data_IF_750121025775
#
_entry.id   IF_750121025775
#
_cell.length_a   1.000
_cell.length_b   1.000
_cell.length_c   1.000
_cell.angle_alpha   90.00
_cell.angle_beta   90.00
_cell.angle_gamma   90.00
#
_symmetry.space_group_name_H-M   'P 1'
#
loop_
_entity.id
_entity.type
_entity.pdbx_description
1 polymer ?
#
# COMPACT_ATOMS: atom_id res chain seq x y z
N UNK A 1 -3.00 44.10 -26.25
CA UNK A 1 -1.91 43.53 -24.70
C UNK A 1 -2.66 43.33 -23.70
N UNK A 2 -2.37 42.61 -23.25
CA UNK A 2 -1.36 42.13 -22.52
C UNK A 2 -1.00 40.71 -22.59
N UNK A 3 -0.15 40.04 -23.50
CA UNK A 3 0.90 38.49 -23.89
C UNK A 3 1.26 38.50 -22.61
N UNK A 4 0.40 38.43 -21.59
CA UNK A 4 1.75 37.59 -20.25
C UNK A 4 2.26 36.74 -20.32
N UNK A 5 3.41 36.11 -20.42
CA UNK A 5 3.88 34.75 -20.79
C UNK A 5 3.20 34.21 -19.35
N UNK A 6 2.62 32.96 -19.30
CA UNK A 6 2.09 32.45 -18.49
C UNK A 6 2.86 31.93 -17.50
N UNK A 7 3.20 32.57 -16.06
CA UNK A 7 3.82 31.92 -15.30
C UNK A 7 4.72 30.92 -15.31
N UNK A 8 6.31 30.67 -15.68
CA UNK A 8 7.02 29.65 -15.29
C UNK A 8 6.38 28.33 -14.67
N UNK A 9 5.98 27.60 -15.07
CA UNK A 9 5.43 26.13 -15.01
C UNK A 9 6.13 25.60 -13.46
N UNK A 10 6.05 25.67 -12.81
CA UNK A 10 6.34 24.88 -11.07
C UNK A 10 7.19 23.87 -11.38
N UNK A 11 8.42 24.37 -11.10
CA UNK A 11 9.94 23.54 -11.18
C UNK A 11 10.13 22.94 -9.87
N UNK A 12 8.80 22.17 -9.30
CA UNK A 12 8.65 21.41 -8.33
C UNK A 12 8.85 19.76 -8.21
N UNK A 13 9.68 19.25 -9.00
CA UNK A 13 9.32 17.33 -9.55
C UNK A 13 10.18 16.83 -8.30
N UNK A 14 10.39 17.05 -7.09
CA UNK A 14 11.34 16.72 -5.87
C UNK A 14 10.78 15.33 -5.97
N UNK A 15 11.59 14.42 -5.83
CA UNK A 15 11.93 12.86 -5.60
C UNK A 15 11.36 12.80 -4.11
N UNK A 16 10.08 11.74 -4.36
CA UNK A 16 9.70 11.60 -2.78
C UNK A 16 9.95 10.35 -2.48
N UNK A 17 10.09 10.05 -1.40
CA UNK A 17 10.44 8.57 -0.67
C UNK A 17 9.14 8.29 0.03
N UNK A 18 8.73 6.98 -0.47
CA UNK A 18 7.20 6.94 0.36
C UNK A 18 8.32 4.99 1.11
N UNK A 19 7.72 5.12 2.07
CA UNK A 19 7.46 3.27 2.67
C UNK A 19 6.48 3.45 3.15
N UNK A 20 6.05 1.77 2.89
CA UNK A 20 4.45 1.50 3.09
C UNK A 20 4.53 0.26 3.60
N UNK A 21 3.71 -0.49 4.93
CA UNK A 21 3.52 -1.22 5.82
C UNK A 21 3.36 -2.48 4.93
N UNK A 22 3.32 -3.88 5.18
CA UNK A 22 2.58 -4.95 4.35
C UNK A 22 0.98 -5.00 4.40
N UNK A 23 0.42 -3.93 5.40
CA UNK A 23 -1.40 -3.75 4.84
C UNK A 23 -1.42 -2.64 3.48
N UNK A 24 -0.75 -1.77 3.09
CA UNK A 24 -0.21 -0.94 2.24
C UNK A 24 -0.74 0.31 3.08
N UNK A 25 -0.51 0.75 4.66
CA UNK A 25 -0.62 2.09 4.68
C UNK A 25 0.64 2.70 4.51
N UNK A 26 0.75 4.04 4.12
CA UNK A 26 2.04 5.04 4.44
C UNK A 26 2.39 5.08 5.63
N UNK A 27 3.75 4.74 5.66
CA UNK A 27 3.71 5.15 7.61
C UNK A 27 5.37 6.04 7.78
N UNK A 28 5.94 6.64 6.37
CA UNK A 28 6.99 7.49 6.11
C UNK A 28 7.13 7.34 4.76
N UNK A 29 7.07 9.02 4.99
CA UNK A 29 7.40 9.69 3.63
C UNK A 29 8.31 10.83 3.96
N UNK A 30 9.15 11.13 2.66
CA UNK A 30 10.78 12.39 2.80
C UNK A 30 10.06 12.63 1.47
N UNK A 31 9.93 14.10 1.11
CA UNK A 31 10.96 14.84 0.04
C UNK A 31 12.52 14.80 0.23
N UNK A 32 12.70 14.50 -1.17
CA UNK A 32 14.19 14.32 -1.07
C UNK A 32 14.84 15.49 -1.63
N UNK A 33 15.53 16.28 -1.12
CA UNK A 33 15.97 17.51 -1.58
C UNK A 33 17.74 17.55 -1.62
N UNK A 34 18.36 17.44 -3.20
CA UNK A 34 19.56 17.86 -3.35
C UNK A 34 20.37 16.48 -3.20
N UNK A 35 19.53 15.32 -3.20
CA UNK A 35 20.27 14.23 -2.79
C UNK A 35 19.83 13.20 -3.77
N UNK A 36 20.66 11.75 -4.33
CA UNK A 36 20.30 10.84 -4.79
C UNK A 36 19.51 9.75 -4.45
N UNK A 37 18.64 9.20 -4.98
CA UNK A 37 17.57 8.14 -4.43
C UNK A 37 18.03 7.16 -4.00
N UNK A 38 19.02 6.62 -4.34
CA UNK A 38 19.87 5.56 -4.53
C UNK A 38 20.45 5.53 -2.50
N UNK A 39 20.56 6.91 -2.85
CA UNK A 39 21.65 7.20 -1.28
C UNK A 39 20.17 7.22 0.04
N UNK A 40 19.67 7.70 -0.57
CA UNK A 40 18.58 7.83 1.00
C UNK A 40 17.27 6.59 1.18
N UNK A 41 17.45 5.42 0.40
CA UNK A 41 15.93 4.73 -0.07
C UNK A 41 17.06 3.41 1.02
N UNK A 42 18.50 3.21 1.08
CA UNK A 42 18.61 1.75 1.95
C UNK A 42 19.10 2.25 3.68
N UNK A 43 19.82 3.59 3.37
CA UNK A 43 19.58 3.69 5.15
C UNK A 43 17.93 3.78 5.94
N UNK A 44 17.06 4.58 4.85
CA UNK A 44 15.69 4.41 5.45
C UNK A 44 15.56 3.03 5.60
N UNK A 45 15.76 2.15 4.63
CA UNK A 45 14.73 0.56 4.35
C UNK A 45 15.78 -0.22 5.87
N UNK A 46 16.76 0.11 6.18
CA UNK A 46 17.55 -0.20 7.56
C UNK A 46 17.53 0.23 8.61
N UNK A 47 17.07 1.58 8.79
CA UNK A 47 16.52 2.26 9.47
C UNK A 47 14.67 1.63 10.40
N UNK A 48 13.77 1.63 9.51
CA UNK A 48 12.67 1.23 9.32
C UNK A 48 12.27 -0.38 9.74
N UNK A 49 13.24 -1.21 8.89
CA UNK A 49 13.19 -2.75 9.15
C UNK A 49 13.85 -2.98 10.55
N UNK A 50 15.17 -2.28 11.02
CA UNK A 50 15.37 -2.38 12.30
C UNK A 50 14.39 -1.81 13.59
N UNK A 51 13.37 -0.79 13.38
CA UNK A 51 12.43 -0.73 13.92
C UNK A 51 10.87 -1.83 14.36
N UNK A 52 10.80 -2.49 13.24
CA UNK A 52 9.67 -3.15 13.35
C UNK A 52 9.90 -4.77 12.82
N UNK A 53 10.98 -5.30 12.12
CA UNK A 53 11.35 -6.70 11.96
C UNK A 53 12.63 -7.26 12.34
N UNK A 54 12.36 -7.92 13.27
CA UNK A 54 13.79 -8.76 13.66
C UNK A 54 14.97 -9.59 13.20
N UNK A 55 14.35 -9.52 11.77
CA UNK A 55 15.13 -10.45 10.67
C UNK A 55 14.68 -10.13 9.66
N UNK A 56 15.72 -9.31 7.99
CA UNK A 56 15.68 -8.66 7.41
C UNK A 56 15.58 -9.71 5.80
N UNK A 57 15.09 -10.24 5.16
CA UNK A 57 14.77 -10.79 4.43
C UNK A 57 15.24 -10.01 2.92
N UNK A 58 16.00 -9.24 2.61
CA UNK A 58 16.50 -8.57 1.59
C UNK A 58 17.35 -9.28 0.14
N UNK A 59 17.47 -9.12 -1.24
CA UNK A 59 17.93 -9.47 -1.99
C UNK A 59 19.48 -8.56 -1.90
N UNK A 60 20.34 -9.82 -2.37
CA UNK A 60 21.69 -8.76 -2.17
C UNK A 60 21.76 -8.24 -4.01
N UNK A 61 22.14 -7.53 -3.90
CA UNK A 61 22.86 -6.84 -4.99
C UNK A 61 23.91 -6.79 -5.69
N UNK A 62 23.82 -7.95 -7.02
CA UNK A 62 25.29 -8.10 -7.78
C UNK A 62 25.31 -9.67 -7.42
N UNK A 63 26.20 -10.19 -8.06
CA UNK A 63 27.01 -11.73 -8.17
C UNK A 63 26.93 -11.82 -6.49
N UNK A 64 25.81 -13.36 -6.42
CA UNK A 64 25.94 -14.19 -5.14
C UNK A 64 27.07 -15.03 -4.69
N UNK A 65 27.41 -15.20 -3.48
CA UNK A 65 28.39 -16.10 -2.89
C UNK A 65 27.34 -17.32 -3.00
N UNK A 66 28.33 -18.71 -2.29
CA UNK A 66 27.68 -20.01 -2.88
C UNK A 66 26.36 -20.20 -1.43
N UNK A 67 26.97 -19.41 -0.58
CA UNK A 67 26.35 -19.63 0.63
C UNK A 67 25.24 -18.36 0.49
N UNK A 68 25.16 -17.15 0.34
CA UNK A 68 24.00 -16.31 -0.16
C UNK A 68 23.00 -16.66 -1.37
N UNK A 69 23.14 -17.57 -2.22
CA UNK A 69 23.26 -18.32 -3.44
C UNK A 69 21.76 -19.48 -2.47
N UNK A 70 22.04 -20.00 -1.44
CA UNK A 70 21.58 -20.74 -0.42
C UNK A 70 20.60 -20.17 0.25
N UNK A 71 20.87 -19.65 1.02
CA UNK A 71 19.81 -18.54 2.00
C UNK A 71 18.82 -17.75 1.14
N UNK A 72 19.36 -17.21 -0.04
CA UNK A 72 18.36 -16.40 -1.22
C UNK A 72 17.14 -17.97 -1.99
N UNK A 73 17.78 -19.07 -1.97
CA UNK A 73 17.01 -20.01 -2.54
C UNK A 73 16.00 -20.20 -1.53
N UNK A 74 15.73 -20.25 -0.66
CA UNK A 74 15.26 -20.43 1.10
C UNK A 74 13.22 -20.32 -0.01
N UNK A 75 12.22 -21.45 0.56
CA UNK A 75 11.54 -21.33 -0.02
C UNK A 75 10.28 -20.22 0.75
N UNK A 76 10.86 -19.66 1.69
CA UNK A 76 10.33 -18.55 2.66
C UNK A 76 10.71 -17.07 1.96
N UNK A 77 12.16 -16.97 1.70
CA UNK A 77 12.67 -15.92 1.05
C UNK A 77 12.21 -15.58 -0.63
N UNK A 78 11.89 -16.72 -1.52
CA UNK A 78 11.05 -16.46 -2.86
C UNK A 78 9.69 -15.84 -2.26
N UNK A 79 9.25 -16.73 -1.48
CA UNK A 79 7.62 -16.40 -1.03
C UNK A 79 7.68 -14.75 -0.69
N UNK A 80 8.33 -14.32 0.03
CA UNK A 80 8.15 -12.52 0.36
C UNK A 80 8.76 -12.03 -0.61
N UNK A 81 10.17 -12.53 -1.23
CA UNK A 81 10.49 -11.47 -2.33
C UNK A 81 9.07 -11.02 -3.35
N UNK A 82 8.47 -11.59 -3.40
CA UNK A 82 7.39 -11.31 -4.44
C UNK A 82 5.81 -10.91 -4.19
N UNK A 83 6.59 -10.00 -2.92
CA UNK A 83 5.19 -9.05 -2.10
C UNK A 83 5.77 -7.71 -2.35
N UNK A 84 7.10 -7.67 -2.96
CA UNK A 84 7.24 -6.18 -3.45
C UNK A 84 6.81 -5.94 -5.04
N UNK A 85 5.87 -6.30 -5.68
CA UNK A 85 4.84 -6.66 -6.75
C UNK A 85 4.23 -5.57 -6.67
N UNK A 86 3.58 -4.47 -5.62
CA UNK A 86 2.46 -3.56 -5.22
C UNK A 86 3.34 -2.09 -5.57
N UNK A 87 4.64 -2.10 -5.52
CA UNK A 87 5.12 -0.87 -5.87
C UNK A 87 4.54 -0.08 -7.27
N UNK A 88 3.90 -0.52 -8.20
CA UNK A 88 3.68 0.72 -9.10
C UNK A 88 2.05 0.91 -9.13
N UNK A 89 1.61 -0.18 -8.59
CA UNK A 89 0.06 -0.03 -7.76
C UNK A 89 0.16 1.33 -6.62
N UNK A 90 1.06 1.14 -6.09
CA UNK A 90 1.16 1.66 -4.54
C UNK A 90 1.33 3.61 -4.89
N UNK A 91 2.42 3.77 -5.87
CA UNK A 91 2.57 4.72 -6.62
C UNK A 91 1.94 5.56 -7.66
N UNK A 92 0.41 5.23 -8.23
CA UNK A 92 -0.98 5.05 -8.99
C UNK A 92 -1.55 5.80 -8.04
N UNK A 93 -1.89 4.63 -7.17
CA UNK A 93 -2.39 4.99 -5.79
C UNK A 93 -2.34 6.69 -5.37
N UNK A 94 -1.19 6.49 -5.12
CA UNK A 94 -0.43 8.46 -4.47
C UNK A 94 -0.54 9.70 -5.16
N UNK A 95 -0.30 8.85 -6.53
CA UNK A 95 -0.65 9.91 -7.59
C UNK A 95 -2.61 10.63 -7.68
N UNK A 96 -3.29 9.31 -7.84
CA UNK A 96 -4.61 9.78 -7.73
C UNK A 96 -5.06 10.11 -6.46
N UNK A 97 -4.07 10.27 -5.40
CA UNK A 97 -4.82 11.07 -4.41
C UNK A 97 -4.47 12.42 -4.00
N UNK A 98 -3.68 13.04 -5.27
CA UNK A 98 -3.18 14.48 -5.35
C UNK A 98 -1.42 14.37 -5.43
N UNK A 99 -0.96 13.44 -4.99
CA UNK A 99 0.58 13.23 -5.03
C UNK A 99 1.02 13.68 -6.24
N UNK A 100 0.41 14.08 -7.28
CA UNK A 100 0.80 14.73 -8.74
C UNK A 100 0.54 16.33 -9.10
N UNK A 101 -0.20 16.58 -7.86
CA UNK A 101 -0.18 18.55 -7.80
C UNK A 101 0.06 18.71 -6.80
N UNK A 102 0.50 19.91 -6.74
CA UNK A 102 0.72 20.91 -5.89
C UNK A 102 0.54 22.72 -6.64
N UNK A 103 -0.54 22.87 -6.04
CA UNK A 103 -1.35 24.10 -6.50
C UNK A 103 -0.63 25.86 -5.94
N UNK A 104 0.56 25.31 -5.13
CA UNK A 104 1.42 26.34 -4.45
C UNK A 104 2.84 26.10 -4.98
N UNK A 105 3.10 27.55 -4.55
CA UNK A 105 4.72 27.73 -4.73
C UNK A 105 5.41 27.54 -3.70
N UNK A 106 6.67 26.91 -3.64
CA UNK A 106 7.42 26.98 -3.18
C UNK A 106 7.71 25.14 -2.71
N UNK A 107 9.20 24.90 -1.58
CA UNK A 107 9.03 23.68 -1.27
C UNK A 107 8.68 23.16 0.08
N UNK A 108 8.29 24.45 1.04
CA UNK A 108 7.16 24.14 2.21
C UNK A 108 5.89 24.13 1.93
N UNK A 109 5.02 24.56 0.84
CA UNK A 109 3.83 24.29 0.03
C UNK A 109 4.20 22.52 -0.23
N UNK A 110 5.01 22.68 -1.05
CA UNK A 110 5.19 21.06 -1.73
C UNK A 110 4.84 19.94 -0.78
N UNK A 111 6.04 19.90 0.68
CA UNK A 111 6.06 19.27 1.40
C UNK A 111 4.69 18.78 1.93
N UNK A 112 4.17 20.50 2.32
CA UNK A 112 2.55 20.35 2.88
C UNK A 112 1.51 19.46 1.82
N UNK A 113 1.61 19.51 0.52
CA UNK A 113 0.57 18.86 -0.82
C UNK A 113 1.37 17.00 -0.56
N UNK A 114 2.42 16.75 -0.58
CA UNK A 114 2.77 15.88 -0.73
C UNK A 114 2.26 14.65 0.74
N UNK A 115 2.57 15.58 2.03
CA UNK A 115 1.75 14.86 3.18
C UNK A 115 0.24 14.79 3.75
N UNK A 116 -0.56 15.76 2.75
CA UNK A 116 -1.77 15.72 2.32
C UNK A 116 -2.48 14.51 1.85
N UNK A 117 -1.75 13.96 0.24
CA UNK A 117 -1.25 12.71 -0.93
C UNK A 117 -1.74 11.91 0.32
N UNK A 118 -0.60 11.31 0.75
CA UNK A 118 -0.15 10.66 1.79
C UNK A 118 -1.49 10.37 2.61
N UNK A 119 -2.10 11.14 3.48
CA UNK A 119 -2.67 11.01 4.15
C UNK A 119 -4.48 10.46 3.45
N UNK A 120 -4.58 11.40 2.50
CA UNK A 120 -5.35 11.29 1.67
C UNK A 120 -5.81 9.64 1.05
N UNK A 121 -4.62 9.73 0.97
CA UNK A 121 -4.12 7.89 0.09
C UNK A 121 -4.64 6.60 1.72
N UNK A 122 -3.81 7.19 2.50
CA UNK A 122 -4.24 6.55 3.77
C UNK A 122 -5.77 5.94 4.26
N UNK A 123 -6.42 7.41 4.47
CA UNK A 123 -8.20 7.50 4.80
C UNK A 123 -8.76 6.49 4.02
N UNK A 124 -8.65 6.66 2.16
CA UNK A 124 -8.94 5.74 1.18
C UNK A 124 -8.62 4.16 1.68
N UNK A 125 -7.90 4.02 1.84
CA UNK A 125 -7.46 2.39 2.14
C UNK A 125 -8.17 1.78 3.22
N UNK A 126 -8.03 2.85 4.60
CA UNK A 126 -8.88 2.22 6.10
C UNK A 126 -10.50 2.68 5.55
N UNK A 127 -11.01 3.62 4.46
CA UNK A 127 -12.70 3.28 4.24
C UNK A 127 -12.97 2.08 3.27
N UNK A 128 -11.72 1.38 2.37
CA UNK A 128 -11.82 0.62 1.59
C UNK A 128 -12.19 -0.96 2.76
N UNK A 129 -10.80 -1.01 3.81
CA UNK A 129 -10.82 -1.56 4.86
C UNK A 129 -12.29 -1.66 5.41
N UNK A 130 -12.98 -0.89 5.59
CA UNK A 130 -14.50 -1.46 6.40
C UNK A 130 -15.21 -1.17 5.98
N UNK A 131 -15.42 -0.95 4.74
CA UNK A 131 -16.30 -1.88 3.76
C UNK A 131 -15.97 -3.28 3.05
N UNK A 132 -15.00 -3.36 3.15
CA UNK A 132 -14.77 -5.08 3.12
C UNK A 132 -14.94 -5.80 4.34
N UNK A 133 -15.01 -5.59 5.22
CA UNK A 133 -15.50 -6.15 6.99
C UNK A 133 -17.30 -6.09 7.00
N UNK A 134 -17.62 -4.98 6.38
CA UNK A 134 -18.94 -4.81 6.48
C UNK A 134 -19.42 -5.68 5.20
N UNK A 135 -19.49 -6.19 3.89
CA UNK A 135 -19.71 -7.34 2.93
C UNK A 135 -19.18 -8.27 3.49
N UNK A 136 -18.01 -8.65 4.07
CA UNK A 136 -17.85 -9.94 4.75
C UNK A 136 -19.14 -10.50 5.80
N UNK A 137 -19.48 -9.39 6.66
CA UNK A 137 -20.41 -9.44 7.37
C UNK A 137 -21.64 -10.05 6.66
N UNK A 138 -22.16 -9.16 5.93
CA UNK A 138 -23.13 -9.50 5.36
C UNK A 138 -23.35 -11.00 4.31
N UNK A 139 -22.26 -10.60 3.83
CA UNK A 139 -22.47 -12.13 3.05
C UNK A 139 -22.19 -13.12 4.34
N UNK A 140 -21.46 -13.13 5.27
CA UNK A 140 -21.76 -14.12 6.23
C UNK A 140 -23.46 -14.92 6.54
N UNK A 141 -23.68 -13.06 6.99
CA UNK A 141 -25.60 -13.43 7.59
C UNK A 141 -26.40 -14.08 6.83
N UNK A 142 -26.25 -13.38 5.16
CA UNK A 142 -27.09 -14.02 4.04
C UNK A 142 -27.09 -15.40 3.99
N UNK A 143 -25.90 -16.40 4.35
CA UNK A 143 -25.43 -17.34 4.07
C UNK A 143 -25.94 -18.06 5.47
N UNK A 144 -26.20 -17.50 6.15
CA UNK A 144 -26.14 -18.42 7.60
C UNK A 144 -28.17 -18.17 7.88
N UNK A 145 -28.50 -16.92 6.73
CA UNK A 145 -30.04 -17.19 7.04
C UNK A 145 -30.36 -18.21 5.50
N UNK A 146 -29.62 -18.02 4.64
CA UNK A 146 -29.99 -19.40 3.74
C UNK A 146 -29.98 -20.92 3.81
N UNK A 147 -28.76 -21.12 4.85
CA UNK A 147 -28.94 -22.41 5.48
C UNK A 147 -29.88 -22.96 6.47
N UNK A 148 -30.31 -21.82 7.40
CA UNK A 148 -31.42 -21.98 7.89
C UNK A 148 -32.92 -22.12 7.53
N UNK A 149 -33.19 -21.41 6.18
CA UNK A 149 -34.35 -21.68 5.68
C UNK A 149 -34.21 -23.50 4.65
N UNK A 150 -33.08 -23.59 4.15
CA UNK A 150 -32.97 -24.90 4.39
C UNK A 150 -33.54 -26.52 4.89
N UNK A 151 -32.82 -25.41 6.15
CA UNK A 151 -32.39 -26.93 7.59
C UNK A 151 -34.32 -26.98 7.99
N UNK A 152 -35.37 -25.24 8.10
CA UNK A 152 -36.56 -25.15 7.76
C UNK A 152 -37.65 -26.53 7.05
N UNK A 153 -37.04 -25.94 5.89
CA UNK A 153 -38.03 -26.99 4.70
C UNK A 153 -38.03 -28.35 5.00
N UNK A 154 -36.08 -28.42 4.94
CA UNK A 154 -36.00 -29.96 5.01
C UNK A 154 -36.71 -30.39 6.29
N UNK A 155 -37.29 -30.29 7.71
CA UNK A 155 -37.36 -30.36 8.94
C UNK A 155 -39.13 -30.54 8.28
N UNK A 156 -40.01 -29.44 7.54
CA UNK A 156 -41.26 -29.83 7.52
C UNK A 156 -41.55 -31.03 6.48
N UNK A 157 -40.44 -31.12 5.42
CA UNK A 157 -40.98 -32.11 4.22
C UNK A 157 -40.52 -34.04 5.46
N UNK A 158 -39.81 -33.98 6.00
CA UNK A 158 -39.51 -35.14 7.17
C UNK A 158 -40.88 -35.12 8.30
N UNK A 159 -41.47 -34.16 8.16
CA UNK A 159 -42.72 -34.56 9.12
C UNK A 159 -43.89 -35.06 8.78
N UNK A 160 -43.89 -34.20 7.19
CA UNK A 160 -45.35 -35.06 6.59
C UNK A 160 -45.26 -36.51 5.77
N UNK A 161 -44.16 -36.78 6.08
CA UNK A 161 -43.50 -37.87 5.39
C UNK A 161 -44.15 -38.95 6.74
N UNK A 162 -44.44 -38.71 7.87
CA UNK A 162 -44.58 -39.16 8.98
C UNK A 162 -46.16 -39.77 9.54
N UNK A 163 -46.72 -38.99 8.75
CA UNK A 163 -48.26 -38.98 8.63
C UNK A 163 -48.99 -39.85 7.74
#
# INVERSE_FOLDING_TARGET
>A
MYKGKVNKRVELGHNMLVASDPWGFVVEHQVIEREADVTLSLPLADRLLSLYIPEVIMPKKGKKNPEEQAEESGRTFRKLRHRHSAVEPDINRLEHHGLDRCLDKGLHAFKRYCALGVVAANLHKLGNVLQEKARKKEKKFRKDSLKNREKQHGRRDTIDRQI
#
